data_IF_051536839284
#
_entry.id   IF_051536839284
#
_cell.length_a   1.000
_cell.length_b   1.000
_cell.length_c   1.000
_cell.angle_alpha   90.00
_cell.angle_beta   90.00
_cell.angle_gamma   90.00
#
_symmetry.space_group_name_H-M   'P 1'
#
loop_
_entity.id
_entity.type
_entity.pdbx_description
1 polymer ?
#
# COMPACT_ATOMS: atom_id res chain seq x y z
N UNK A 1 5.54 9.27 17.61
CA UNK A 1 5.16 8.28 16.77
C UNK A 1 3.94 8.62 16.66
N UNK A 2 3.98 8.37 15.03
CA UNK A 2 2.27 8.65 14.90
C UNK A 2 1.89 7.03 14.93
N UNK A 3 0.61 6.63 16.06
CA UNK A 3 0.01 5.94 15.86
C UNK A 3 -1.12 5.22 15.26
N UNK A 4 -1.02 6.08 14.59
CA UNK A 4 -2.97 6.31 13.94
C UNK A 4 -2.59 6.52 12.29
N UNK A 5 -2.90 5.78 11.50
CA UNK A 5 -2.54 5.91 9.87
C UNK A 5 -3.18 7.05 9.19
N UNK A 6 -4.12 7.78 9.99
CA UNK A 6 -5.06 8.66 9.97
C UNK A 6 -3.91 10.12 9.82
N UNK A 7 -3.26 10.19 10.63
CA UNK A 7 -2.16 11.31 11.04
C UNK A 7 -1.12 11.11 9.62
N UNK A 8 -1.22 9.89 8.79
CA UNK A 8 -0.07 10.24 7.71
C UNK A 8 -0.25 10.41 6.15
N UNK A 9 -1.63 11.03 6.33
CA UNK A 9 -2.43 11.98 4.89
C UNK A 9 -1.30 13.08 4.79
N UNK A 10 -0.92 12.86 3.53
CA UNK A 10 -0.28 13.70 3.32
C UNK A 10 1.80 13.51 3.57
N UNK A 11 1.85 12.81 4.43
CA UNK A 11 3.60 12.03 4.64
C UNK A 11 3.85 10.92 3.75
N UNK A 12 5.20 11.46 3.72
CA UNK A 12 5.89 10.36 2.97
C UNK A 12 6.32 8.74 3.21
N UNK A 13 5.70 7.66 2.59
CA UNK A 13 5.95 6.28 3.18
C UNK A 13 7.04 5.82 2.68
N UNK A 14 7.79 4.92 3.03
CA UNK A 14 8.43 3.60 2.19
C UNK A 14 7.85 2.30 2.69
N UNK A 15 7.65 1.35 2.09
CA UNK A 15 7.12 0.31 1.87
C UNK A 15 8.29 -1.20 1.28
N UNK A 16 8.96 -1.82 1.61
CA UNK A 16 9.19 -3.23 1.25
C UNK A 16 8.83 -4.00 0.71
N UNK A 17 9.44 -5.00 0.03
CA UNK A 17 8.91 -6.49 0.15
C UNK A 17 7.53 -6.55 -0.03
N UNK A 18 6.65 -5.71 -0.97
CA UNK A 18 5.36 -5.92 -1.10
C UNK A 18 5.17 -6.45 -2.39
N UNK A 19 3.93 -7.24 -2.27
CA UNK A 19 3.52 -8.33 -3.64
C UNK A 19 1.99 -8.02 -3.83
N UNK A 20 2.14 -7.52 -5.10
CA UNK A 20 0.57 -7.34 -5.92
C UNK A 20 0.07 -8.51 -6.06
N UNK A 21 -1.43 -8.29 -5.46
CA UNK A 21 -2.32 -9.00 -5.21
C UNK A 21 -3.65 -9.44 -6.27
N UNK A 22 -4.06 -8.12 -6.19
CA UNK A 22 -4.96 -7.59 -7.59
C UNK A 22 -5.16 -6.12 -7.30
N UNK A 23 -6.02 -5.89 -8.20
CA UNK A 23 -6.23 -4.47 -8.80
C UNK A 23 -7.44 -4.06 -7.58
N UNK A 24 -7.52 -3.05 -6.99
CA UNK A 24 -8.63 -2.02 -7.01
C UNK A 24 -8.97 -0.79 -7.21
N UNK A 25 -10.63 -0.95 -6.95
CA UNK A 25 -11.42 -0.08 -7.68
C UNK A 25 -11.07 1.00 -8.41
N UNK A 26 -10.98 1.64 -9.70
CA UNK A 26 -10.86 2.91 -10.11
C UNK A 26 -9.15 3.82 -10.59
N UNK A 27 -8.29 2.78 -10.79
CA UNK A 27 -6.99 3.53 -10.88
C UNK A 27 -6.04 3.02 -9.71
N UNK A 28 -6.55 2.29 -8.72
CA UNK A 28 -5.38 1.76 -7.49
C UNK A 28 -5.28 0.13 -7.92
N UNK A 29 -3.58 -0.51 -8.04
CA UNK A 29 -3.05 -1.13 -7.78
C UNK A 29 -2.54 -1.84 -6.04
N UNK A 30 -3.33 -3.11 -6.36
CA UNK A 30 -3.07 -3.69 -4.58
C UNK A 30 -1.72 -4.27 -4.41
N UNK A 31 -1.40 -3.87 -3.24
CA UNK A 31 0.06 -4.66 -2.67
C UNK A 31 -0.24 -4.85 -1.09
N UNK A 32 0.46 -6.04 -1.11
CA UNK A 32 0.37 -6.37 0.28
C UNK A 32 1.80 -6.56 0.91
N UNK A 33 2.22 -5.90 2.17
CA UNK A 33 3.77 -6.42 2.80
C UNK A 33 3.49 -7.66 3.26
N UNK A 34 3.99 -9.06 3.34
CA UNK A 34 3.75 -10.06 4.30
C UNK A 34 4.56 -10.27 5.52
N UNK A 35 4.43 -9.77 6.31
CA UNK A 35 5.04 -9.55 7.66
C UNK A 35 4.79 -11.02 8.69
N UNK A 36 5.99 -11.54 8.49
CA UNK A 36 6.25 -13.43 8.89
C UNK A 36 5.87 -13.02 10.04
N UNK A 37 6.36 -12.22 11.12
CA UNK A 37 6.39 -11.69 12.77
C UNK A 37 5.20 -11.56 13.58
N UNK A 38 4.14 -10.99 12.78
CA UNK A 38 3.08 -9.89 12.87
C UNK A 38 1.95 -10.97 12.02
N UNK A 39 1.86 -11.68 11.69
CA UNK A 39 0.52 -11.92 10.84
C UNK A 39 -0.38 -11.28 10.37
N UNK A 40 -0.40 -9.97 10.63
CA UNK A 40 -0.65 -8.65 9.90
C UNK A 40 -0.06 -8.60 8.64
N UNK A 41 -0.60 -8.71 7.22
CA UNK A 41 -0.65 -7.80 5.88
C UNK A 41 -0.89 -6.76 5.96
N UNK A 42 0.04 -5.65 5.91
CA UNK A 42 -0.67 -4.74 5.25
C UNK A 42 -0.76 -4.04 4.18
N UNK A 43 -2.04 -3.83 3.97
CA UNK A 43 -2.30 -3.74 2.74
C UNK A 43 -2.34 -2.44 2.03
N UNK A 44 -1.47 -2.03 0.97
CA UNK A 44 -1.50 -0.93 0.16
C UNK A 44 -2.41 -0.91 -1.07
N UNK A 45 -2.70 0.36 -1.74
CA UNK A 45 -3.12 0.49 -2.75
C UNK A 45 -2.44 1.75 -3.76
N UNK A 46 -1.64 1.38 -4.68
CA UNK A 46 -1.18 2.10 -5.54
C UNK A 46 -1.87 3.18 -6.22
N UNK A 47 -1.76 4.40 -6.63
CA UNK A 47 -2.57 4.82 -7.80
C UNK A 47 -1.84 4.73 -8.62
N UNK A 48 -2.14 4.01 -9.80
CA UNK A 48 -1.36 3.94 -11.13
C UNK A 48 -2.62 3.00 -12.39
N UNK A 49 -1.64 4.09 -13.08
CA UNK A 49 -2.31 3.04 -14.79
C UNK A 49 -1.09 1.65 -15.35
N UNK A 50 -0.06 1.66 -14.50
CA UNK A 50 0.92 0.45 -14.39
C UNK A 50 -0.06 -0.77 -14.17
N UNK A 51 -0.03 -1.54 -15.40
CA UNK A 51 -0.69 -3.20 -15.01
C UNK A 51 0.91 -4.38 -13.97
N UNK A 52 1.04 -4.61 -13.09
CA UNK A 52 1.72 -5.47 -12.49
C UNK A 52 1.27 -7.02 -12.78
N UNK A 53 2.24 -8.16 -12.67
CA UNK A 53 2.34 -9.45 -12.72
C UNK A 53 1.50 -10.11 -11.07
N UNK A 54 0.64 -11.24 -11.14
CA UNK A 54 0.12 -11.73 -9.66
C UNK A 54 1.65 -12.23 -9.12
N UNK A 55 1.62 -11.75 -7.92
CA UNK A 55 2.79 -12.28 -6.72
C UNK A 55 4.14 -11.40 -7.34
N UNK A 56 4.04 -10.61 -8.18
CA UNK A 56 4.65 -9.77 -8.61
C UNK A 56 5.51 -8.45 -6.95
N UNK A 57 6.67 -8.66 -6.87
CA UNK A 57 7.11 -8.31 -5.71
C UNK A 57 7.97 -6.77 -6.01
N UNK A 58 8.08 -5.93 -5.50
CA UNK A 58 8.54 -4.19 -5.06
C UNK A 58 8.69 -3.63 -4.19
N UNK A 59 9.64 -2.48 -4.04
CA UNK A 59 9.44 -2.00 -3.25
C UNK A 59 9.12 -0.53 -3.72
N UNK A 60 8.46 0.18 -2.83
CA UNK A 60 8.44 1.51 -3.73
C UNK A 60 8.52 2.74 -2.24
N UNK A 61 8.26 3.93 -2.58
CA UNK A 61 8.03 5.23 -1.83
C UNK A 61 6.83 5.90 -2.83
N UNK A 62 6.87 6.49 -1.75
CA UNK A 62 5.05 7.31 -1.97
C UNK A 62 4.59 8.30 -0.99
N UNK A 63 3.40 8.87 -1.68
CA UNK A 63 2.71 9.77 -0.29
C UNK A 63 1.20 9.37 -0.53
N UNK A 64 0.76 9.26 0.77
CA UNK A 64 -0.30 8.69 1.70
C UNK A 64 -1.62 9.71 1.11
N UNK A 65 -2.24 9.41 0.33
CA UNK A 65 -3.36 10.05 -0.24
C UNK A 65 -4.67 10.29 0.75
N UNK A 66 -4.90 9.02 1.19
CA UNK A 66 -5.78 8.36 2.55
C UNK A 66 -5.68 7.14 2.94
N UNK A 67 -6.69 7.42 4.18
CA UNK A 67 -6.54 5.83 4.85
C UNK A 67 -7.74 5.69 4.70
N UNK A 68 -8.15 3.96 4.44
CA UNK A 68 -9.24 3.44 4.75
C UNK A 68 -9.68 2.01 5.71
N UNK A 69 -10.76 1.14 5.57
CA UNK A 69 -10.97 0.28 6.33
C UNK A 69 -11.74 -0.78 5.61
N UNK A 70 -11.07 -1.89 5.92
CA UNK A 70 -11.60 -2.77 5.53
C UNK A 70 -11.73 -4.12 6.24
N UNK A 71 -13.06 -5.08 6.45
CA UNK A 71 -13.56 -6.06 7.38
C UNK A 71 -12.26 -5.79 9.11
N UNK A 72 -12.09 -4.37 9.28
CA UNK A 72 -10.67 -4.03 10.45
C UNK A 72 -9.54 -3.78 9.80
N UNK A 73 -9.43 -4.28 8.63
CA UNK A 73 -7.99 -3.87 8.13
C UNK A 73 -8.06 -2.82 8.14
N UNK A 74 -6.97 -2.03 8.29
CA UNK A 74 -6.52 -0.65 7.85
C UNK A 74 -5.93 -0.73 6.49
N UNK A 75 -5.95 0.26 5.24
CA UNK A 75 -5.75 0.19 4.08
C UNK A 75 -5.35 1.38 3.84
N UNK A 76 -4.10 1.66 3.47
CA UNK A 76 -3.02 2.75 3.01
C UNK A 76 -3.32 3.22 1.41
N UNK A 77 -3.63 3.87 0.83
CA UNK A 77 -3.68 4.84 -0.61
C UNK A 77 -2.57 5.65 -0.85
N UNK A 78 -2.33 5.55 -1.95
CA UNK A 78 -0.63 5.75 -2.14
C UNK A 78 -0.60 6.60 -3.30
N UNK A 79 -0.41 8.05 -3.51
CA UNK A 79 0.11 8.53 -4.95
C UNK A 79 1.10 9.10 -5.34
N UNK A 80 1.51 9.45 -6.15
CA UNK A 80 2.91 9.82 -6.51
C UNK A 80 4.12 9.31 -6.45
N UNK A 81 4.04 7.75 -6.22
CA UNK A 81 4.97 6.71 -5.73
C UNK A 81 5.73 6.60 -7.24
N UNK A 82 7.16 5.76 -6.68
CA UNK A 82 8.20 4.88 -7.09
C UNK A 82 8.98 4.00 -6.93
N UNK A 83 9.00 3.33 -7.74
CA UNK A 83 9.13 1.89 -7.80
C UNK A 83 10.60 1.61 -7.50
N UNK A 84 11.33 1.12 -6.61
CA UNK A 84 12.76 0.89 -6.41
C UNK A 84 13.61 -0.60 -6.58
#
# INVERSE_FOLDING_TARGET
MANHPDEWVGESIRAENVNYYEPYQEDYQGFRAVYEEQDEGRPFMLKTDKQFHDNEEISFSGTVEKTGELQGVKIIFVENFTIE
#
